data_IF_429732504025
#
_entry.id   IF_429732504025
#
_cell.length_a   1.000
_cell.length_b   1.000
_cell.length_c   1.000
_cell.angle_alpha   90.00
_cell.angle_beta   90.00
_cell.angle_gamma   90.00
#
_symmetry.space_group_name_H-M   'P 1'
#
loop_
_entity.id
_entity.type
_entity.pdbx_description
1 polymer ?
#
# COMPACT_ATOMS: atom_id res chain seq x y z
N UNK A 1 50.85 -5.70 -4.84
CA UNK A 1 50.02 -4.71 -5.29
C UNK A 1 48.85 -5.52 -5.85
N UNK A 2 47.79 -6.27 -6.06
CA UNK A 2 47.10 -6.65 -6.25
C UNK A 2 45.88 -5.61 -7.08
N UNK A 3 45.71 -5.90 -8.35
CA UNK A 3 44.92 -4.78 -9.32
C UNK A 3 43.58 -5.88 -8.62
N UNK A 4 42.72 -5.27 -8.72
CA UNK A 4 41.07 -5.08 -8.17
C UNK A 4 41.16 -5.15 -9.83
N UNK A 5 40.66 -6.10 -10.14
CA UNK A 5 40.00 -6.31 -11.46
C UNK A 5 38.45 -5.63 -11.48
N UNK A 6 38.43 -4.40 -12.43
CA UNK A 6 37.14 -3.63 -12.55
C UNK A 6 36.75 -4.66 -12.60
N UNK A 7 35.54 -5.70 -12.40
CA UNK A 7 33.95 -5.94 -12.66
C UNK A 7 33.43 -5.23 -13.97
N UNK A 8 33.57 -5.48 -14.80
CA UNK A 8 32.98 -5.09 -16.15
C UNK A 8 31.76 -5.61 -16.13
N UNK A 9 30.96 -4.29 -15.61
CA UNK A 9 29.02 -4.24 -15.33
C UNK A 9 28.90 -4.77 -16.92
N UNK A 10 28.20 -5.73 -16.74
CA UNK A 10 27.31 -6.32 -18.39
C UNK A 10 25.80 -5.68 -18.57
N UNK A 11 26.32 -4.40 -19.16
CA UNK A 11 25.05 -3.46 -19.77
C UNK A 11 24.38 -4.24 -20.51
N UNK A 12 22.77 -4.57 -20.11
CA UNK A 12 22.14 -5.07 -21.64
C UNK A 12 20.81 -4.09 -21.72
N UNK A 13 21.26 -4.03 -22.82
CA UNK A 13 20.57 -3.19 -23.58
C UNK A 13 19.37 -3.96 -23.71
N UNK A 14 17.90 -2.78 -23.58
CA UNK A 14 16.31 -3.57 -24.05
C UNK A 14 15.95 -3.38 -25.28
N UNK A 15 15.49 -4.29 -25.99
CA UNK A 15 15.31 -4.84 -27.04
C UNK A 15 14.24 -3.32 -27.90
N UNK A 16 14.30 -3.09 -29.04
CA UNK A 16 13.87 -1.59 -29.12
C UNK A 16 12.33 -2.30 -29.49
N UNK A 17 11.54 -3.37 -29.48
CA UNK A 17 10.21 -3.38 -29.36
C UNK A 17 10.20 -3.30 -27.87
N UNK A 18 10.80 -3.19 -26.95
CA UNK A 18 10.39 -3.11 -25.35
C UNK A 18 10.76 -1.66 -25.61
N UNK A 19 11.72 -0.62 -25.76
CA UNK A 19 12.01 0.41 -25.61
C UNK A 19 11.27 1.25 -26.06
N UNK A 20 10.70 1.18 -27.26
CA UNK A 20 9.03 2.12 -27.95
C UNK A 20 7.76 1.39 -27.37
N UNK A 21 7.53 0.55 -26.91
CA UNK A 21 6.39 0.63 -25.53
C UNK A 21 6.66 0.93 -24.42
N UNK A 22 7.66 1.18 -24.01
CA UNK A 22 7.71 1.91 -22.69
C UNK A 22 7.54 3.36 -22.42
N UNK A 23 7.30 4.14 -21.16
CA UNK A 23 6.91 5.22 -20.52
C UNK A 23 7.89 6.08 -20.85
N UNK A 24 8.98 5.65 -20.85
CA UNK A 24 10.40 5.97 -21.06
C UNK A 24 11.34 5.64 -22.09
N UNK A 25 11.44 5.96 -23.22
CA UNK A 25 12.02 5.05 -24.55
C UNK A 25 13.22 5.05 -24.89
N UNK A 26 13.83 6.10 -23.98
CA UNK A 26 15.16 6.01 -23.96
C UNK A 26 16.22 6.78 -22.59
N UNK A 27 17.64 6.32 -22.23
CA UNK A 27 18.17 7.18 -21.24
C UNK A 27 18.14 8.66 -21.31
N UNK A 28 17.79 9.22 -22.35
CA UNK A 28 18.26 10.84 -22.22
C UNK A 28 16.97 11.44 -21.81
N UNK A 29 15.61 10.51 -22.63
CA UNK A 29 14.73 11.22 -21.80
C UNK A 29 14.22 10.95 -20.35
N UNK A 30 14.77 9.86 -20.02
CA UNK A 30 15.28 9.60 -18.43
C UNK A 30 15.81 11.10 -17.77
N UNK A 31 17.21 11.12 -18.22
CA UNK A 31 18.16 12.05 -17.48
C UNK A 31 17.13 13.50 -17.87
N UNK A 32 16.84 13.56 -18.71
CA UNK A 32 15.68 15.09 -19.09
C UNK A 32 14.93 15.48 -17.83
N UNK A 33 14.05 14.03 -17.70
CA UNK A 33 12.93 14.45 -16.37
C UNK A 33 13.52 14.03 -15.13
N UNK A 34 14.80 13.47 -14.68
CA UNK A 34 15.68 13.61 -13.21
C UNK A 34 16.05 15.26 -13.53
N UNK A 35 16.71 15.40 -14.32
CA UNK A 35 17.28 16.55 -14.47
C UNK A 35 16.37 18.35 -14.27
N UNK A 36 14.85 17.70 -14.70
CA UNK A 36 14.11 18.76 -14.12
C UNK A 36 13.20 18.88 -12.91
N UNK A 37 13.17 17.08 -12.24
CA UNK A 37 13.03 17.25 -10.51
C UNK A 37 14.03 17.50 -9.42
N UNK A 38 15.13 18.32 -10.34
CA UNK A 38 15.99 18.25 -9.49
C UNK A 38 16.27 20.02 -9.44
N UNK A 39 16.04 20.72 -10.59
CA UNK A 39 16.31 21.95 -10.68
C UNK A 39 14.95 22.70 -10.11
N UNK A 40 13.65 21.86 -10.57
CA UNK A 40 12.86 22.53 -9.75
C UNK A 40 11.27 21.43 -9.53
N UNK A 41 12.00 21.08 -8.67
CA UNK A 41 11.08 19.86 -7.96
C UNK A 41 10.06 20.24 -7.55
N UNK A 42 9.03 21.51 -7.37
CA UNK A 42 8.07 22.27 -6.90
C UNK A 42 7.63 22.09 -8.31
N UNK A 43 7.67 22.03 -9.08
CA UNK A 43 6.79 22.38 -10.64
C UNK A 43 6.64 20.59 -11.19
N UNK A 44 7.73 19.54 -10.63
CA UNK A 44 7.84 18.67 -11.44
C UNK A 44 6.64 17.69 -10.45
N UNK A 45 6.99 18.15 -8.94
CA UNK A 45 5.72 17.40 -8.32
C UNK A 45 4.20 18.02 -8.65
N UNK A 46 3.99 19.12 -9.00
CA UNK A 46 3.00 19.52 -9.10
C UNK A 46 2.61 18.97 -10.60
N UNK A 47 3.44 18.35 -11.50
CA UNK A 47 2.71 17.94 -12.80
C UNK A 47 2.40 16.15 -12.71
N UNK A 48 3.38 16.12 -12.28
CA UNK A 48 2.74 14.36 -11.29
C UNK A 48 1.12 14.52 -10.13
N UNK A 49 1.48 15.35 -9.47
CA UNK A 49 0.47 15.52 -8.49
C UNK A 49 -1.04 15.76 -9.37
N UNK A 50 -1.22 16.57 -10.17
CA UNK A 50 -2.31 17.19 -10.93
C UNK A 50 -2.57 15.65 -11.84
N UNK A 51 -1.98 14.78 -12.16
CA UNK A 51 -2.50 13.22 -12.91
C UNK A 51 -3.48 12.86 -12.09
N UNK A 52 -3.50 13.23 -10.25
CA UNK A 52 -4.35 12.52 -9.72
C UNK A 52 -5.45 12.99 -9.30
N UNK A 53 -6.50 12.18 -8.74
CA UNK A 53 -7.61 13.25 -7.89
C UNK A 53 -7.70 13.67 -6.43
N UNK A 54 -7.49 14.94 -6.34
CA UNK A 54 -8.00 15.75 -5.41
C UNK A 54 -8.98 16.22 -4.85
N UNK A 55 -9.58 15.87 -3.61
CA UNK A 55 -11.36 16.03 -3.35
C UNK A 55 -10.96 18.02 -2.88
N UNK A 56 -9.39 18.20 -2.51
CA UNK A 56 -8.92 19.44 -2.43
C UNK A 56 -7.21 19.73 -2.95
N UNK A 57 -7.84 20.32 -3.86
CA UNK A 57 -5.65 20.56 -4.39
C UNK A 57 -5.27 20.72 -3.16
N UNK A 58 -3.63 20.74 -2.92
CA UNK A 58 -2.65 21.45 -2.03
C UNK A 58 -2.59 22.71 -2.35
N UNK A 59 -1.74 23.54 -1.26
CA UNK A 59 -1.73 25.07 -1.63
C UNK A 59 0.17 25.36 -1.92
N UNK A 60 0.70 24.19 -1.46
CA UNK A 60 1.92 24.25 -1.51
C UNK A 60 2.43 22.62 -1.89
N UNK A 61 3.45 22.15 -2.51
CA UNK A 61 3.47 21.14 -3.07
C UNK A 61 4.62 20.97 -2.26
N UNK A 62 5.74 21.63 -1.38
CA UNK A 62 7.01 20.83 -0.27
C UNK A 62 7.41 22.04 0.15
N UNK A 63 7.55 21.69 1.10
CA UNK A 63 7.84 22.65 2.09
C UNK A 63 9.18 22.06 3.03
N UNK A 64 9.94 22.70 3.42
CA UNK A 64 10.93 21.99 4.23
C UNK A 64 12.01 23.00 5.23
N UNK A 65 12.05 22.31 5.93
CA UNK A 65 13.56 23.05 6.58
C UNK A 65 14.64 21.70 7.03
N UNK A 66 15.69 22.03 6.79
CA UNK A 66 17.13 21.06 6.87
C UNK A 66 18.26 21.76 7.91
N UNK A 67 17.77 23.21 8.27
CA UNK A 67 18.78 23.81 9.21
C UNK A 67 18.31 23.71 10.62
N UNK A 68 18.71 22.99 11.37
CA UNK A 68 18.60 23.05 12.88
C UNK A 68 19.14 24.47 12.95
N UNK A 69 19.58 25.66 12.70
CA UNK A 69 20.10 26.62 12.97
C UNK A 69 18.57 27.52 13.25
N UNK A 70 17.68 27.57 12.18
CA UNK A 70 16.37 27.65 11.55
C UNK A 70 14.90 27.37 11.88
N UNK A 71 15.34 26.23 13.18
CA UNK A 71 14.12 25.70 13.70
C UNK A 71 14.06 24.16 13.96
N UNK A 72 13.37 23.53 13.80
CA UNK A 72 13.46 21.91 14.05
C UNK A 72 13.15 21.27 12.31
N UNK A 73 13.88 20.67 12.37
CA UNK A 73 13.80 19.87 10.89
C UNK A 73 12.73 19.23 10.60
N UNK A 74 12.13 19.88 9.22
CA UNK A 74 10.45 19.42 9.35
C UNK A 74 10.91 19.37 7.41
N UNK A 75 9.50 18.31 7.33
CA UNK A 75 9.30 18.10 5.66
C UNK A 75 7.62 18.08 5.82
N UNK A 76 7.13 18.77 4.71
CA UNK A 76 6.15 18.69 4.38
C UNK A 76 5.75 18.58 2.60
N UNK A 77 4.67 17.83 2.49
CA UNK A 77 4.16 17.73 0.87
C UNK A 77 2.80 17.96 0.99
N UNK A 78 2.41 18.49 -0.01
CA UNK A 78 1.31 18.72 -0.47
C UNK A 78 0.14 19.19 0.49
N UNK A 79 0.78 20.14 1.14
CA UNK A 79 0.10 21.03 2.17
C UNK A 79 -1.32 21.48 1.88
N UNK A 80 -2.17 21.11 3.02
CA UNK A 80 -3.57 21.64 2.42
C UNK A 80 -4.88 20.84 1.66
N UNK A 81 -4.14 19.74 0.96
CA UNK A 81 -4.37 18.99 0.19
C UNK A 81 -5.26 18.21 0.89
N UNK A 82 -6.05 17.40 -0.32
CA UNK A 82 -7.42 16.56 0.63
C UNK A 82 -7.48 15.09 -0.83
N UNK A 83 -7.24 14.15 -0.43
CA UNK A 83 -7.55 13.26 -1.86
C UNK A 83 -7.55 11.81 -0.82
N UNK A 84 -7.88 10.67 -1.49
CA UNK A 84 -8.52 9.50 -1.00
C UNK A 84 -7.55 8.66 -2.12
N UNK A 85 -6.50 7.72 -1.37
CA UNK A 85 -5.87 6.48 -2.22
C UNK A 85 -6.77 5.43 -2.99
N UNK A 86 -7.99 4.78 -1.88
CA UNK A 86 -8.67 4.22 -2.49
C UNK A 86 -9.59 4.53 -4.15
N UNK A 87 -9.76 6.11 -3.87
CA UNK A 87 -10.59 6.88 -4.98
C UNK A 87 -9.50 6.64 -6.26
N UNK A 88 -8.33 7.43 -5.72
CA UNK A 88 -7.78 7.01 -7.24
C UNK A 88 -7.39 5.82 -7.55
N UNK A 89 -6.95 4.39 -6.96
CA UNK A 89 -6.46 3.48 -7.36
C UNK A 89 -8.11 2.41 -7.73
N UNK A 90 -9.04 2.98 -7.44
CA UNK A 90 -10.28 2.05 -8.21
C UNK A 90 -11.13 2.87 -8.88
N UNK A 91 -12.03 3.91 -7.54
CA UNK A 91 -13.75 4.74 -8.49
C UNK A 91 -12.86 5.52 -9.70
N UNK A 92 -12.12 6.13 -10.18
CA UNK A 92 -11.69 7.03 -11.19
C UNK A 92 -11.43 6.36 -12.62
N UNK A 93 -11.07 5.02 -12.21
CA UNK A 93 -11.00 4.28 -13.55
C UNK A 93 -12.32 3.51 -13.93
N UNK A 94 -13.33 2.73 -13.04
CA UNK A 94 -14.67 2.10 -13.39
C UNK A 94 -14.89 2.27 -15.04
N UNK A 95 -15.07 3.90 -14.83
CA UNK A 95 -15.78 4.40 -16.22
C UNK A 95 -15.03 3.42 -17.00
N UNK A 96 -13.77 3.62 -17.64
CA UNK A 96 -13.09 3.06 -18.72
C UNK A 96 -12.05 1.78 -18.49
N UNK A 97 -12.06 1.46 -17.41
CA UNK A 97 -11.38 0.17 -17.16
C UNK A 97 -12.02 -0.69 -16.22
N UNK A 98 -13.73 -0.52 -16.23
CA UNK A 98 -14.07 -1.68 -15.07
C UNK A 98 -14.02 -3.06 -15.23
N UNK A 99 -14.41 -3.52 -16.53
CA UNK A 99 -14.30 -4.64 -17.07
C UNK A 99 -12.87 -5.32 -16.90
N UNK A 100 -11.78 -4.74 -17.28
CA UNK A 100 -9.98 -4.81 -17.27
C UNK A 100 -9.94 -5.75 -15.57
N UNK A 101 -8.92 -6.95 -15.68
CA UNK A 101 -9.03 -7.27 -14.70
C UNK A 101 -7.77 -6.75 -14.12
N UNK A 102 -8.01 -6.42 -12.38
CA UNK A 102 -7.34 -5.55 -11.54
C UNK A 102 -6.23 -6.38 -10.96
N UNK A 103 -6.52 -7.85 -10.67
CA UNK A 103 -5.36 -8.43 -10.22
C UNK A 103 -5.86 -10.01 -10.64
N UNK A 104 -5.13 -11.05 -10.36
CA UNK A 104 -4.94 -12.45 -10.26
C UNK A 104 -4.60 -12.95 -9.20
N UNK A 105 -4.69 -13.55 -8.95
CA UNK A 105 -4.49 -14.34 -7.34
C UNK A 105 -4.85 -16.08 -7.87
N UNK A 106 -3.48 -16.22 -7.77
CA UNK A 106 -2.88 -17.85 -7.45
C UNK A 106 -3.02 -18.10 -6.35
N UNK A 107 -3.95 -19.59 -5.89
CA UNK A 107 -3.23 -20.19 -4.79
C UNK A 107 -2.22 -21.12 -4.42
N UNK A 108 -1.71 -21.57 -3.59
CA UNK A 108 -0.79 -23.04 -3.24
C UNK A 108 -0.93 -24.14 -4.11
N UNK A 109 -2.59 -24.13 -3.85
CA UNK A 109 -2.59 -25.75 -4.57
C UNK A 109 -2.78 -25.62 -5.72
N UNK A 110 -3.03 -26.87 -6.95
CA UNK A 110 -3.36 -26.61 -8.08
C UNK A 110 -4.50 -26.88 -8.51
N UNK A 111 -5.39 -25.84 -7.70
CA UNK A 111 -6.76 -25.62 -8.55
C UNK A 111 -6.75 -23.84 -8.90
N UNK A 112 -7.64 -23.87 -10.02
CA UNK A 112 -7.96 -22.28 -11.24
C UNK A 112 -8.11 -21.59 -9.79
N UNK A 113 -6.82 -20.16 -10.15
CA UNK A 113 -6.64 -18.78 -9.67
C UNK A 113 -8.25 -18.45 -10.01
N UNK A 114 -7.92 -17.12 -9.16
CA UNK A 114 -9.16 -15.73 -9.39
C UNK A 114 -8.71 -15.24 -9.88
N UNK A 115 -9.55 -14.52 -10.85
CA UNK A 115 -9.35 -13.20 -11.25
C UNK A 115 -10.37 -11.90 -10.83
N UNK A 116 -9.79 -10.95 -10.39
CA UNK A 116 -11.24 -10.11 -9.48
C UNK A 116 -10.78 -8.47 -10.92
N UNK A 117 -12.11 -8.43 -11.71
CA UNK A 117 -11.68 -6.79 -12.28
C UNK A 117 -12.42 -5.94 -11.04
N UNK A 118 -11.87 -4.26 -12.14
CA UNK A 118 -11.73 -3.11 -10.97
C UNK A 118 -13.39 -3.45 -10.51
N UNK A 119 -14.25 -3.31 -11.33
CA UNK A 119 -15.44 -3.24 -10.91
C UNK A 119 -16.10 -4.24 -9.63
N UNK A 120 -15.62 -5.75 -9.75
CA UNK A 120 -15.87 -6.11 -8.66
C UNK A 120 -15.10 -6.11 -7.54
N UNK A 121 -13.70 -5.85 -7.89
CA UNK A 121 -12.65 -5.06 -6.63
C UNK A 121 -13.66 -4.34 -5.89
N UNK A 122 -13.96 -3.57 -6.65
CA UNK A 122 -14.66 -2.06 -5.98
C UNK A 122 -15.92 -2.33 -5.08
N UNK A 123 -16.49 -3.28 -5.71
CA UNK A 123 -18.08 -3.55 -5.08
C UNK A 123 -17.73 -4.23 -3.90
N UNK A 124 -16.20 -5.20 -4.02
CA UNK A 124 -16.09 -5.65 -2.40
C UNK A 124 -15.62 -5.17 -1.65
N UNK A 125 -14.71 -3.68 -2.07
CA UNK A 125 -14.43 -2.92 -1.10
C UNK A 125 -15.30 -2.32 -0.68
N UNK A 126 -15.96 -1.82 -1.35
CA UNK A 126 -17.25 -0.93 -0.50
C UNK A 126 -18.30 -1.94 0.48
N UNK A 127 -18.04 -3.12 0.36
CA UNK A 127 -18.61 -4.24 1.08
C UNK A 127 -18.12 -3.88 2.36
N UNK A 128 -16.79 -4.21 2.40
CA UNK A 128 -15.47 -4.48 3.67
C UNK A 128 -15.67 -2.99 4.44
N UNK A 129 -15.99 -2.40 3.65
CA UNK A 129 -15.79 -0.42 4.56
C UNK A 129 -16.92 -0.53 4.77
N UNK A 130 -18.31 -0.37 4.20
CA UNK A 130 -19.63 -0.54 4.74
C UNK A 130 -19.28 -1.55 6.19
N UNK A 131 -18.67 -2.59 6.41
CA UNK A 131 -18.93 -4.04 7.33
C UNK A 131 -18.19 -3.06 8.72
N UNK A 132 -16.81 -2.64 8.10
CA UNK A 132 -16.02 -1.65 9.10
C UNK A 132 -16.47 -0.89 9.99
N UNK A 133 -17.65 0.01 9.10
CA UNK A 133 -18.31 1.23 9.56
C UNK A 133 -19.01 0.82 10.60
N UNK A 134 -20.04 -0.43 10.59
CA UNK A 134 -20.99 -1.49 11.22
C UNK A 134 -20.34 -1.62 12.71
N UNK A 135 -19.37 -1.91 12.23
CA UNK A 135 -18.25 -2.32 13.60
C UNK A 135 -17.93 -0.80 14.17
N UNK A 136 -18.08 0.02 13.82
CA UNK A 136 -17.86 1.10 14.74
C UNK A 136 -16.61 1.60 13.92
N UNK A 137 -15.48 1.33 13.29
CA UNK A 137 -14.51 1.48 12.60
C UNK A 137 -14.87 3.13 11.95
N UNK A 138 -13.82 4.06 12.39
CA UNK A 138 -13.93 5.76 12.13
C UNK A 138 -13.04 6.18 11.50
N UNK A 139 -12.73 7.08 10.91
CA UNK A 139 -11.47 7.82 10.30
C UNK A 139 -10.30 7.86 11.39
N UNK A 140 -9.38 7.37 11.18
CA UNK A 140 -8.06 7.90 12.05
C UNK A 140 -7.98 6.31 13.04
N UNK A 141 -8.99 5.59 13.23
CA UNK A 141 -8.72 4.53 13.77
C UNK A 141 -7.52 3.37 13.18
N UNK A 142 -7.24 2.59 13.92
CA UNK A 142 -6.42 1.73 13.32
C UNK A 142 -6.69 0.16 13.31
N UNK A 143 -6.69 -0.69 11.89
CA UNK A 143 -7.16 -1.56 11.97
C UNK A 143 -5.84 -2.88 11.32
N UNK A 144 -5.88 -3.79 12.47
CA UNK A 144 -4.64 -4.86 11.97
C UNK A 144 -5.24 -5.47 11.23
N UNK A 145 -4.46 -6.06 9.91
CA UNK A 145 -4.74 -7.23 9.55
C UNK A 145 -3.83 -8.53 9.39
N UNK A 146 -4.32 -9.14 9.64
CA UNK A 146 -3.47 -10.30 10.19
C UNK A 146 -4.12 -11.52 9.36
N UNK A 147 -3.81 -11.69 7.98
CA UNK A 147 -4.10 -12.52 6.91
C UNK A 147 -2.87 -13.24 6.41
N UNK A 148 -3.12 -14.43 5.38
CA UNK A 148 -2.66 -14.95 4.45
C UNK A 148 -2.86 -14.03 2.86
N UNK A 149 -1.93 -14.53 2.03
CA UNK A 149 -1.89 -13.82 0.82
C UNK A 149 -3.26 -14.28 -0.01
N UNK A 150 -4.63 -13.42 0.17
CA UNK A 150 -5.39 -14.12 -0.45
C UNK A 150 -6.18 -13.07 -0.60
N UNK A 151 -7.50 -13.09 -1.86
CA UNK A 151 -8.30 -11.46 -1.99
C UNK A 151 -8.37 -10.78 -1.43
N UNK A 152 -9.12 -11.36 -0.28
CA UNK A 152 -9.35 -10.72 1.33
C UNK A 152 -8.88 -9.44 1.63
N UNK A 153 -7.39 -9.87 1.53
CA UNK A 153 -6.12 -8.74 2.27
C UNK A 153 -6.22 -7.72 1.33
N UNK A 154 -5.97 -6.99 0.11
CA UNK A 154 -5.68 -6.26 -0.17
C UNK A 154 -7.53 -5.32 -0.09
N UNK A 155 -8.16 -5.83 -0.43
CA UNK A 155 -9.88 -5.61 0.17
C UNK A 155 -9.75 -4.93 1.24
N UNK A 156 -9.03 -5.53 1.97
CA UNK A 156 -9.41 -4.93 3.35
C UNK A 156 -8.31 -3.75 3.61
N UNK A 157 -6.96 -4.00 3.02
CA UNK A 157 -6.19 -2.57 2.90
C UNK A 157 -6.86 -1.67 2.22
N UNK A 158 -8.07 -1.33 1.31
CA UNK A 158 -8.40 -0.45 0.13
C UNK A 158 -9.60 -0.10 1.10
N UNK A 159 -10.51 -0.97 1.89
CA UNK A 159 -11.65 -0.62 2.41
C UNK A 159 -11.10 0.10 3.60
N UNK A 160 -10.28 -0.08 4.56
CA UNK A 160 -9.68 0.69 5.50
C UNK A 160 -9.21 1.94 4.65
N UNK A 161 -8.43 2.33 3.72
CA UNK A 161 -7.90 3.53 3.18
C UNK A 161 -9.11 4.48 2.69
N UNK A 162 -10.46 3.74 2.56
CA UNK A 162 -11.35 4.31 1.90
C UNK A 162 -12.46 4.96 2.61
N UNK A 163 -12.77 4.28 3.67
CA UNK A 163 -13.08 5.00 5.37
C UNK A 163 -12.21 6.03 5.67
N UNK A 164 -10.90 6.23 5.71
CA UNK A 164 -9.88 7.10 6.12
C UNK A 164 -9.26 6.19 7.41
N UNK A 165 -9.96 4.65 7.98
CA UNK A 165 -8.70 4.11 8.73
C UNK A 165 -7.51 3.84 8.51
N UNK A 166 -6.58 4.04 9.36
CA UNK A 166 -5.36 3.68 9.25
C UNK A 166 -5.21 1.64 9.30
N UNK A 167 -4.66 1.30 8.14
CA UNK A 167 -4.48 -0.20 8.39
C UNK A 167 -3.07 -0.49 8.44
N UNK A 168 -2.68 -1.59 9.28
CA UNK A 168 -1.65 -1.88 9.86
C UNK A 168 -1.75 -3.56 9.02
N UNK A 169 -0.74 -3.66 8.21
CA UNK A 169 -1.09 -5.57 7.90
C UNK A 169 0.44 -5.90 8.34
N UNK A 170 0.28 -7.10 9.26
CA UNK A 170 1.20 -7.74 9.88
C UNK A 170 1.39 -9.29 9.42
N UNK A 171 2.34 -10.14 9.28
CA UNK A 171 2.90 -11.00 8.28
C UNK A 171 2.26 -12.06 9.04
N UNK A 172 1.28 -12.79 8.61
CA UNK A 172 0.95 -14.15 9.04
C UNK A 172 1.45 -15.50 9.46
N UNK A 173 2.97 -14.81 9.97
CA UNK A 173 3.67 -15.70 10.41
C UNK A 173 4.58 -15.33 11.97
N UNK A 174 3.96 -14.39 12.61
CA UNK A 174 4.24 -13.72 13.67
C UNK A 174 3.50 -14.33 15.00
N UNK A 175 4.26 -14.16 16.28
CA UNK A 175 3.56 -14.82 17.61
C UNK A 175 2.48 -14.34 17.89
N UNK A 176 2.00 -14.39 18.81
CA UNK A 176 0.61 -14.47 19.47
C UNK A 176 1.14 -13.03 19.80
N UNK A 177 2.19 -12.94 20.60
CA UNK A 177 3.01 -11.85 21.49
C UNK A 177 3.15 -10.52 20.56
N UNK A 178 4.00 -11.19 19.54
CA UNK A 178 4.34 -9.86 18.80
C UNK A 178 3.07 -9.02 17.91
N UNK A 179 1.87 -9.82 17.73
CA UNK A 179 0.85 -9.62 17.65
C UNK A 179 0.05 -8.75 18.02
N UNK A 180 0.02 -9.15 19.83
CA UNK A 180 -0.29 -8.57 20.29
C UNK A 180 0.57 -7.13 20.97
N UNK A 181 1.29 -6.96 20.85
CA UNK A 181 2.58 -5.72 21.29
C UNK A 181 2.28 -4.51 20.35
N UNK A 182 2.21 -4.77 19.21
CA UNK A 182 1.63 -4.15 17.54
C UNK A 182 0.16 -3.65 17.69
N UNK A 183 -0.85 -4.71 18.30
CA UNK A 183 -2.38 -3.87 18.42
C UNK A 183 -2.27 -3.05 19.38
N UNK A 184 -1.51 -3.09 20.56
CA UNK A 184 -1.51 -2.31 22.22
C UNK A 184 -0.54 -1.11 21.38
N UNK A 185 0.23 -0.88 21.19
CA UNK A 185 1.18 0.12 20.44
C UNK A 185 0.74 0.66 19.15
N UNK A 186 -0.59 0.42 18.51
CA UNK A 186 -1.15 1.56 17.57
C UNK A 186 -2.68 1.58 17.94
N UNK A 187 -2.96 1.45 19.33
CA UNK A 187 -4.21 1.30 20.13
C UNK A 187 -4.96 0.77 18.76
N UNK A 188 -5.04 -0.27 18.46
CA UNK A 188 -5.55 -1.31 17.59
C UNK A 188 -7.70 -1.52 17.89
N UNK A 189 -8.44 -0.89 17.00
CA UNK A 189 -10.15 -1.09 16.99
C UNK A 189 -10.55 -2.48 16.76
N UNK A 190 -9.62 -2.90 15.47
CA UNK A 190 -10.46 -4.06 14.71
C UNK A 190 -9.14 -4.86 14.18
N UNK A 191 -8.77 -5.85 14.56
CA UNK A 191 -8.11 -6.57 13.90
C UNK A 191 -9.10 -7.92 12.84
N UNK A 192 -8.69 -7.97 11.70
CA UNK A 192 -8.84 -8.80 10.69
C UNK A 192 -8.50 -9.66 10.41
N UNK A 193 -8.63 -11.26 10.36
CA UNK A 193 -8.10 -12.50 10.70
C UNK A 193 -8.27 -13.27 9.25
N UNK A 194 -8.06 -14.73 9.15
CA UNK A 194 -8.51 -15.89 8.60
C UNK A 194 -8.31 -17.15 9.52
N UNK A 195 -9.47 -18.36 9.37
CA UNK A 195 -9.36 -19.16 10.15
C UNK A 195 -7.91 -19.68 10.46
N UNK A 196 -7.19 -19.82 8.46
CA UNK A 196 -6.08 -20.49 8.48
C UNK A 196 -5.05 -20.28 7.37
N UNK A 197 -3.94 -20.88 7.39
CA UNK A 197 -3.27 -20.23 6.05
C UNK A 197 -2.37 -21.74 6.14
N UNK A 198 -1.79 -21.62 4.69
CA UNK A 198 -1.02 -22.87 4.10
C UNK A 198 0.31 -22.53 4.06
N UNK A 199 1.13 -23.05 4.65
CA UNK A 199 2.58 -22.83 4.44
C UNK A 199 3.35 -23.86 3.87
N UNK A 200 3.38 -23.77 3.02
CA UNK A 200 3.74 -25.49 1.56
C UNK A 200 2.14 -26.51 1.87
N UNK A 201 2.64 -27.70 2.74
CA UNK A 201 1.46 -28.76 2.91
C UNK A 201 1.37 -28.29 4.61
N UNK A 202 1.69 -27.78 5.27
CA UNK A 202 1.17 -27.18 6.80
C UNK A 202 0.38 -26.30 6.71
N UNK A 203 -0.69 -26.65 7.90
CA UNK A 203 -1.59 -25.50 8.07
C UNK A 203 -1.29 -24.79 9.46
N UNK A 204 -1.22 -23.57 9.43
CA UNK A 204 -1.01 -22.53 10.21
C UNK A 204 -2.25 -21.88 10.90
N UNK A 205 -2.85 -22.32 12.19
CA UNK A 205 -3.97 -22.02 12.38
C UNK A 205 -4.25 -20.31 13.13
N UNK A 206 -4.28 -19.46 12.43
CA UNK A 206 -3.94 -17.92 12.46
C UNK A 206 -4.66 -17.63 13.51
N UNK A 207 -6.08 -17.82 13.22
CA UNK A 207 -7.35 -17.31 13.91
C UNK A 207 -6.88 -17.74 15.35
N UNK A 208 -6.42 -19.15 15.57
CA UNK A 208 -6.10 -19.19 17.45
C UNK A 208 -4.70 -18.36 18.06
N UNK A 209 -3.73 -18.10 16.89
CA UNK A 209 -2.59 -17.07 16.55
C UNK A 209 -3.39 -16.01 17.46
N UNK A 210 -4.27 -15.41 16.59
CA UNK A 210 -5.27 -13.76 16.90
C UNK A 210 -6.37 -14.20 18.38
N UNK A 211 -6.39 -15.24 18.21
CA UNK A 211 -7.53 -15.59 19.77
C UNK A 211 -6.50 -15.41 20.83
N UNK A 212 -5.15 -15.82 20.96
CA UNK A 212 -3.97 -16.12 21.78
C UNK A 212 -4.02 -14.62 21.85
N UNK A 213 -3.90 -13.49 21.02
CA UNK A 213 -3.10 -11.80 20.67
C UNK A 213 -4.10 -11.31 21.52
N UNK A 214 -5.64 -11.24 21.23
CA UNK A 214 -6.64 -10.49 21.68
C UNK A 214 -6.52 -11.38 23.34
N UNK A 215 -6.37 -12.79 23.85
CA UNK A 215 -6.37 -12.64 25.48
C UNK A 215 -5.17 -12.11 26.28
N UNK A 216 -3.77 -11.62 25.59
CA UNK A 216 -2.54 -11.15 25.57
C UNK A 216 -3.22 -9.41 26.01
N UNK A 217 -3.74 -8.61 25.12
CA UNK A 217 -4.28 -7.70 24.83
C UNK A 217 -5.24 -7.66 26.52
N UNK A 218 -5.67 -8.02 26.36
CA UNK A 218 -6.91 -8.07 27.79
C UNK A 218 -6.02 -8.29 28.93
N UNK A 219 -4.96 -9.12 29.05
CA UNK A 219 -4.18 -9.62 30.27
C UNK A 219 -3.47 -8.25 30.87
N UNK A 220 -3.30 -7.54 29.64
CA UNK A 220 -2.44 -6.04 29.60
C UNK A 220 -3.08 -4.93 29.94
N UNK A 221 -4.69 -5.16 30.37
CA UNK A 221 -5.36 -4.11 29.79
C UNK A 221 -6.15 -3.14 29.23
N UNK A 222 -5.37 -3.47 27.93
CA UNK A 222 -5.92 -3.02 26.30
C UNK A 222 -7.75 -2.99 25.85
#
# INVERSE_FOLDING_TARGET
MSSLEQEKHHLFKPSADFANKSHLKSLSEYQTLYNESIKDPDKFWSQIANTFYWQKKPNTISQYNLDIQKGPVSIKWFEGGKTNITYNALDRHLEKSGSKVAFHWEPNASVAGISLTYKELHKKVCQAANALKTLGVKKGDCVHIYMPMIPELPIAVLACARIGAVHSVVFGGLSAESLSDRMIDSKCKALITADGCYRGNKIIPIKEIADQALASCEAKGF
#
